data_IF_069491754619
#
_entry.id   IF_069491754619
#
_cell.length_a   1.000
_cell.length_b   1.000
_cell.length_c   1.000
_cell.angle_alpha   90.00
_cell.angle_beta   90.00
_cell.angle_gamma   90.00
#
_symmetry.space_group_name_H-M   'P 1'
#
loop_
_entity.id
_entity.type
_entity.pdbx_description
1 polymer ?
#
# COMPACT_ATOMS: atom_id res chain seq x y z
N UNK A 1 4.40 5.60 -40.53
CA UNK A 1 4.41 6.80 -41.00
C UNK A 1 4.24 7.66 -39.63
N UNK A 2 3.81 7.60 -38.33
CA UNK A 2 3.97 8.47 -37.37
C UNK A 2 5.46 8.31 -36.36
N UNK A 3 5.82 6.43 -36.91
CA UNK A 3 7.16 6.92 -35.94
C UNK A 3 8.26 7.59 -36.77
N UNK A 4 8.15 8.01 -38.17
CA UNK A 4 8.83 9.01 -38.65
C UNK A 4 8.79 10.35 -38.03
N UNK A 5 7.16 10.89 -38.12
CA UNK A 5 7.06 12.01 -37.75
C UNK A 5 7.63 12.25 -35.84
N UNK A 6 7.92 11.39 -35.14
CA UNK A 6 8.70 11.47 -33.84
C UNK A 6 9.89 11.85 -33.92
N UNK A 7 10.94 11.00 -34.70
CA UNK A 7 12.69 11.12 -34.93
C UNK A 7 12.70 12.25 -35.43
N UNK A 8 11.66 13.11 -35.99
CA UNK A 8 12.22 14.63 -36.35
C UNK A 8 11.74 15.27 -35.15
N UNK A 9 10.62 15.40 -34.37
CA UNK A 9 10.52 16.39 -32.97
C UNK A 9 11.73 15.98 -32.13
N UNK A 10 12.11 15.30 -31.74
CA UNK A 10 13.21 15.24 -30.68
C UNK A 10 14.66 15.84 -30.93
N UNK A 11 14.87 16.47 -32.36
CA UNK A 11 16.18 17.07 -32.62
C UNK A 11 16.08 18.82 -32.68
N UNK A 12 14.83 19.62 -32.18
CA UNK A 12 14.74 20.84 -32.71
C UNK A 12 14.90 21.65 -31.35
N UNK A 13 15.74 22.35 -31.52
CA UNK A 13 15.91 23.40 -29.87
C UNK A 13 14.24 24.02 -29.72
N UNK A 14 14.03 24.16 -28.44
CA UNK A 14 12.74 24.27 -27.83
C UNK A 14 12.09 25.77 -28.37
N UNK A 15 13.07 26.67 -28.80
CA UNK A 15 12.50 27.80 -29.19
C UNK A 15 11.77 28.02 -30.45
N UNK A 16 11.47 27.15 -31.42
CA UNK A 16 11.11 26.95 -32.30
C UNK A 16 9.78 26.06 -32.54
N UNK A 17 9.62 25.49 -31.38
CA UNK A 17 8.34 24.89 -31.04
C UNK A 17 6.89 25.48 -31.13
N UNK A 18 6.84 26.81 -31.18
CA UNK A 18 5.27 27.94 -31.11
C UNK A 18 4.97 28.01 -32.94
N UNK A 19 6.30 28.37 -33.28
CA UNK A 19 6.07 28.43 -34.58
C UNK A 19 5.92 27.18 -35.57
N UNK A 20 6.37 26.51 -35.02
CA UNK A 20 5.50 24.79 -35.69
C UNK A 20 4.05 24.27 -35.55
N UNK A 21 4.06 25.09 -34.03
CA UNK A 21 2.93 24.59 -33.84
C UNK A 21 1.60 25.73 -34.64
N UNK A 22 1.67 26.87 -34.99
CA UNK A 22 1.33 27.87 -35.96
C UNK A 22 1.29 27.19 -36.94
N UNK A 23 2.20 27.00 -37.72
CA UNK A 23 1.98 26.40 -39.14
C UNK A 23 1.26 24.95 -39.34
N UNK A 24 1.67 24.22 -38.20
CA UNK A 24 0.72 22.72 -38.12
C UNK A 24 -0.80 23.43 -38.33
N UNK A 25 -1.55 23.98 -37.08
CA UNK A 25 -2.62 25.00 -36.81
C UNK A 25 -2.86 25.41 -38.46
N UNK A 26 -2.30 26.30 -39.19
CA UNK A 26 -2.52 27.09 -40.40
C UNK A 26 -2.78 25.96 -41.43
N UNK A 27 -1.86 24.62 -41.48
CA UNK A 27 -1.86 23.77 -42.53
C UNK A 27 -3.34 23.00 -42.50
N UNK A 28 -3.70 22.89 -41.19
CA UNK A 28 -5.12 21.81 -40.81
C UNK A 28 -6.04 23.08 -41.39
N UNK A 29 -6.23 24.05 -41.07
CA UNK A 29 -7.78 24.90 -40.95
C UNK A 29 -7.13 25.35 -42.83
N UNK A 30 -6.79 24.76 -43.53
CA UNK A 30 -6.66 25.39 -45.00
C UNK A 30 -7.22 24.16 -45.99
N UNK A 31 -6.74 22.45 -45.32
CA UNK A 31 -7.29 21.35 -45.54
C UNK A 31 -8.95 21.25 -45.54
N UNK A 32 -9.44 21.51 -43.91
CA UNK A 32 -10.49 20.88 -43.64
C UNK A 32 -11.97 21.43 -44.57
N UNK A 33 -12.00 22.62 -44.87
CA UNK A 33 -13.05 23.10 -45.78
C UNK A 33 -13.28 22.55 -47.36
N UNK A 34 -11.67 22.39 -47.89
CA UNK A 34 -11.77 21.04 -48.99
C UNK A 34 -12.79 19.55 -49.07
N UNK A 35 -12.66 19.17 -48.15
CA UNK A 35 -13.16 18.04 -47.44
C UNK A 35 -14.69 17.49 -47.52
N UNK A 36 -15.26 19.07 -47.30
CA UNK A 36 -16.42 18.70 -46.71
C UNK A 36 -17.50 19.24 -48.34
N UNK A 37 -17.11 19.52 -49.44
CA UNK A 37 -17.87 19.78 -49.97
C UNK A 37 -18.03 19.23 -51.37
N UNK A 38 -17.25 17.89 -51.07
CA UNK A 38 -17.85 16.74 -52.32
C UNK A 38 -17.80 15.44 -51.87
N UNK A 39 -18.84 15.30 -51.03
CA UNK A 39 -19.63 14.38 -50.60
C UNK A 39 -21.16 13.52 -51.96
N UNK A 40 -20.66 14.15 -52.76
CA UNK A 40 -21.41 13.84 -53.85
C UNK A 40 -21.21 13.28 -55.12
N UNK A 41 -20.41 12.40 -54.99
CA UNK A 41 -20.11 12.04 -56.46
C UNK A 41 -19.25 10.23 -56.47
N UNK A 42 -20.00 9.38 -56.68
CA UNK A 42 -20.37 8.36 -57.18
C UNK A 42 -18.35 7.72 -57.76
N UNK A 43 -17.13 6.81 -57.49
CA UNK A 43 -16.85 6.85 -58.93
C UNK A 43 -16.11 5.74 -58.09
N UNK A 44 -16.02 4.66 -59.17
CA UNK A 44 -16.00 3.03 -58.50
C UNK A 44 -14.72 3.14 -59.77
N UNK A 45 -13.20 3.59 -59.05
CA UNK A 45 -12.14 3.36 -59.49
C UNK A 45 -11.19 2.65 -58.28
N UNK A 46 -11.30 1.79 -57.72
CA UNK A 46 -10.43 1.71 -56.45
C UNK A 46 -10.69 0.02 -56.43
N UNK A 47 -10.53 -0.56 -57.23
CA UNK A 47 -10.28 -2.31 -57.50
C UNK A 47 -8.73 -2.08 -58.91
N UNK A 48 -7.33 -1.95 -57.95
CA UNK A 48 -6.38 -2.68 -58.51
C UNK A 48 -5.05 -1.62 -57.99
N UNK A 49 -4.83 -2.35 -56.46
CA UNK A 49 -3.76 -2.11 -55.78
C UNK A 49 -3.35 -2.69 -54.79
N UNK A 50 -3.86 -4.03 -54.80
CA UNK A 50 -4.11 -4.82 -53.47
C UNK A 50 -3.26 -6.56 -54.63
N UNK A 51 -2.61 -7.27 -54.89
CA UNK A 51 -1.80 -8.57 -54.94
C UNK A 51 -0.38 -8.48 -55.49
N UNK A 52 0.76 -7.24 -55.38
CA UNK A 52 1.91 -7.80 -55.14
C UNK A 52 2.74 -7.04 -54.20
N UNK A 53 2.64 -7.97 -53.40
CA UNK A 53 4.47 -7.57 -52.43
C UNK A 53 3.33 -9.17 -51.44
N UNK A 54 3.58 -10.15 -51.38
CA UNK A 54 3.36 -11.38 -50.57
C UNK A 54 4.53 -11.75 -50.81
N UNK A 55 5.98 -10.96 -49.86
CA UNK A 55 7.18 -11.48 -49.94
C UNK A 55 7.94 -10.86 -48.28
N UNK A 56 7.83 -11.89 -47.51
CA UNK A 56 8.50 -11.81 -45.88
C UNK A 56 8.82 -10.40 -45.40
N UNK A 57 7.91 -9.83 -45.01
CA UNK A 57 8.51 -8.58 -43.87
C UNK A 57 8.36 -9.33 -42.22
N UNK A 58 9.57 -9.79 -41.90
CA UNK A 58 9.55 -9.89 -40.42
C UNK A 58 9.21 -8.87 -39.61
N UNK A 59 9.16 -7.58 -39.61
CA UNK A 59 8.73 -6.38 -39.04
C UNK A 59 7.36 -6.27 -38.44
N UNK A 60 6.14 -7.11 -38.51
CA UNK A 60 4.83 -7.20 -38.39
C UNK A 60 4.42 -8.20 -37.15
N UNK A 61 5.87 -9.33 -37.11
CA UNK A 61 5.55 -10.05 -35.39
C UNK A 61 6.20 -8.96 -34.17
N UNK A 62 6.99 -8.03 -34.64
CA UNK A 62 7.73 -7.08 -33.54
C UNK A 62 7.01 -6.39 -32.49
N UNK A 63 5.43 -5.84 -33.22
CA UNK A 63 5.15 -4.83 -32.90
C UNK A 63 4.14 -5.57 -31.72
N UNK A 64 3.08 -6.38 -31.99
CA UNK A 64 2.21 -7.81 -31.37
C UNK A 64 2.86 -8.15 -30.20
N UNK A 65 4.34 -8.33 -29.78
CA UNK A 65 5.50 -8.62 -28.97
C UNK A 65 5.19 -7.39 -27.75
N UNK A 66 5.89 -6.46 -28.80
CA UNK A 66 5.32 -4.70 -27.80
C UNK A 66 4.34 -4.56 -27.18
N UNK A 67 3.38 -4.86 -27.91
CA UNK A 67 1.96 -4.51 -27.17
C UNK A 67 1.90 -5.22 -25.74
N UNK A 68 1.99 -6.66 -26.00
CA UNK A 68 2.26 -7.56 -25.06
C UNK A 68 2.79 -7.74 -23.83
N UNK A 69 4.08 -6.83 -24.08
CA UNK A 69 5.18 -6.66 -23.19
C UNK A 69 4.37 -5.40 -22.32
N UNK A 70 4.10 -4.05 -22.97
CA UNK A 70 3.61 -3.42 -22.03
C UNK A 70 2.12 -3.35 -21.34
N UNK A 71 1.78 -4.19 -21.93
CA UNK A 71 0.18 -4.90 -21.12
C UNK A 71 0.55 -5.64 -19.85
N UNK A 72 1.93 -6.37 -19.66
CA UNK A 72 2.01 -7.13 -18.78
C UNK A 72 2.94 -6.12 -17.69
N UNK A 73 4.03 -5.35 -18.14
CA UNK A 73 4.40 -4.41 -17.41
C UNK A 73 3.88 -3.65 -16.68
N UNK A 74 2.53 -3.17 -16.79
CA UNK A 74 1.35 -2.52 -16.45
C UNK A 74 1.18 -3.38 -15.16
N UNK A 75 0.30 -4.48 -15.48
CA UNK A 75 -0.33 -5.53 -14.56
C UNK A 75 0.73 -5.89 -13.40
N UNK A 76 2.17 -5.96 -13.50
CA UNK A 76 3.02 -6.36 -12.73
C UNK A 76 3.25 -5.41 -11.84
N UNK A 77 3.21 -4.18 -12.28
CA UNK A 77 2.66 -2.53 -11.68
C UNK A 77 2.07 -2.68 -10.37
N UNK A 78 0.81 -2.31 -10.91
CA UNK A 78 -0.57 -2.70 -10.45
C UNK A 78 -0.23 -4.23 -9.18
N UNK A 79 0.27 -5.00 -9.34
CA UNK A 79 0.19 -5.95 -8.53
C UNK A 79 1.08 -5.57 -7.48
N UNK A 80 2.44 -5.24 -7.47
CA UNK A 80 3.64 -4.73 -6.86
C UNK A 80 3.10 -3.28 -5.98
N UNK A 81 2.25 -2.46 -6.45
CA UNK A 81 1.92 -1.49 -5.79
C UNK A 81 0.56 -2.12 -4.28
N UNK A 82 0.33 -2.95 -4.67
CA UNK A 82 -1.01 -3.89 -4.27
C UNK A 82 -0.54 -4.99 -2.81
N UNK A 83 1.08 -5.34 -3.07
CA UNK A 83 2.08 -5.81 -2.05
C UNK A 83 2.71 -4.36 -0.92
N UNK A 84 3.15 -3.36 -1.47
CA UNK A 84 3.78 -2.18 -0.84
C UNK A 84 2.83 -2.19 0.81
N UNK A 85 2.84 -2.72 1.73
CA UNK A 85 2.35 -2.66 3.16
C UNK A 85 2.34 -1.32 3.46
N UNK A 86 1.02 -0.95 3.15
CA UNK A 86 0.54 0.30 3.44
C UNK A 86 1.09 0.43 5.27
N UNK A 87 2.32 1.20 5.22
CA UNK A 87 2.57 1.99 6.83
C UNK A 87 1.53 1.88 7.76
N UNK A 88 0.70 1.43 7.95
CA UNK A 88 -0.32 1.40 9.03
C UNK A 88 0.46 2.01 10.15
N UNK A 89 0.20 3.00 10.50
CA UNK A 89 0.43 3.73 11.94
C UNK A 89 -0.57 2.59 12.53
N UNK A 90 -0.13 2.17 13.74
CA UNK A 90 -0.71 1.58 14.55
C UNK A 90 -1.41 2.35 15.71
N UNK A 91 -2.72 1.69 16.33
CA UNK A 91 -3.53 2.85 17.49
C UNK A 91 -3.14 2.25 18.51
N UNK A 92 -2.48 2.61 19.20
CA UNK A 92 -2.27 2.28 20.73
C UNK A 92 -2.63 3.12 22.02
N UNK A 93 -2.95 2.40 22.83
CA UNK A 93 -3.19 3.32 24.18
C UNK A 93 -2.10 3.77 25.20
N UNK A 94 -2.19 5.26 25.38
CA UNK A 94 -1.12 5.98 25.94
C UNK A 94 -1.86 6.23 27.08
N UNK A 95 -1.22 6.02 28.26
CA UNK A 95 -1.04 6.58 29.30
C UNK A 95 -0.51 6.19 30.65
N UNK A 96 0.37 6.30 31.67
CA UNK A 96 0.96 6.17 32.96
C UNK A 96 -0.01 6.37 34.35
N UNK A 97 0.52 5.48 35.07
CA UNK A 97 -0.20 5.38 36.49
C UNK A 97 0.74 4.94 37.29
N UNK A 98 1.11 5.54 38.54
CA UNK A 98 1.54 4.85 39.48
C UNK A 98 0.47 4.77 40.86
N UNK A 99 1.34 3.36 42.07
CA UNK A 99 0.55 3.83 43.43
C UNK A 99 0.58 4.81 44.41
N UNK A 100 1.80 5.33 43.93
CA UNK A 100 1.72 6.67 44.70
C UNK A 100 1.37 7.96 44.18
N UNK A 101 1.00 8.03 43.03
CA UNK A 101 -0.03 9.25 42.76
C UNK A 101 -1.33 9.40 43.54
N UNK A 102 -1.14 10.49 44.26
CA UNK A 102 -2.53 11.45 44.48
C UNK A 102 -3.03 11.94 43.68
N UNK A 103 -4.46 11.77 43.09
CA UNK A 103 -5.50 11.26 43.43
C UNK A 103 -6.24 10.02 42.31
N UNK A 104 -5.26 9.35 42.48
CA UNK A 104 -5.12 8.24 41.21
C UNK A 104 -5.88 8.29 39.99
N UNK A 105 -6.36 8.87 39.79
CA UNK A 105 -6.62 9.76 38.44
C UNK A 105 -6.64 9.01 36.88
N UNK A 106 -5.78 8.25 37.09
CA UNK A 106 -5.15 7.08 35.96
C UNK A 106 -5.15 5.83 36.57
N UNK A 107 -5.64 5.58 37.11
CA UNK A 107 -6.18 3.94 37.49
C UNK A 107 -6.66 3.32 36.59
N UNK A 108 -7.29 3.50 35.37
CA UNK A 108 -7.72 3.06 34.30
C UNK A 108 -6.66 2.82 33.42
N UNK A 109 -5.25 3.26 33.67
CA UNK A 109 -3.71 2.14 33.24
C UNK A 109 -3.38 1.31 34.07
N UNK A 110 -3.50 0.71 35.07
CA UNK A 110 -3.64 -0.35 35.82
C UNK A 110 -4.56 -1.46 34.81
N UNK A 111 -3.64 -2.68 34.66
CA UNK A 111 -3.96 -3.54 34.32
C UNK A 111 -5.78 -4.75 34.40
N UNK A 112 -5.59 -4.24 35.92
CA UNK A 112 -6.74 -4.62 36.92
C UNK A 112 -8.09 -3.79 36.89
N UNK A 113 -8.06 -2.26 36.19
CA UNK A 113 -8.94 -1.50 36.33
C UNK A 113 -8.94 -0.47 34.90
N UNK A 114 -8.18 -1.69 33.86
CA UNK A 114 -8.33 -0.99 32.36
C UNK A 114 -9.26 -0.90 31.72
N UNK A 115 -9.44 1.01 31.50
CA UNK A 115 -10.87 1.03 30.92
C UNK A 115 -10.22 1.87 29.46
N UNK A 116 -10.43 0.87 28.36
CA UNK A 116 -9.99 1.56 27.27
C UNK A 116 -10.64 2.77 26.37
N UNK A 117 -11.83 3.00 26.93
CA UNK A 117 -12.85 4.03 26.52
C UNK A 117 -12.15 5.20 27.46
N UNK A 118 -11.78 5.39 28.11
CA UNK A 118 -10.98 6.17 29.35
C UNK A 118 -9.91 6.66 28.69
N UNK A 119 -8.93 5.72 28.23
CA UNK A 119 -7.72 6.08 28.00
C UNK A 119 -7.45 7.13 26.44
N UNK A 120 -6.37 7.92 26.23
CA UNK A 120 -6.00 8.24 25.08
C UNK A 120 -5.41 7.43 24.18
N UNK A 121 -5.67 7.51 22.49
CA UNK A 121 -5.12 6.72 21.57
C UNK A 121 -4.05 7.19 20.65
N UNK A 122 -3.41 6.88 20.45
CA UNK A 122 -2.23 7.38 19.86
C UNK A 122 -1.71 6.76 18.64
N UNK A 123 -1.33 7.29 17.34
CA UNK A 123 -1.21 6.48 16.17
C UNK A 123 0.98 6.16 16.19
N UNK A 124 1.23 5.08 16.23
CA UNK A 124 2.08 4.57 16.47
C UNK A 124 2.77 3.79 15.42
N UNK A 125 4.67 4.29 14.78
CA UNK A 125 4.90 3.94 13.72
C UNK A 125 5.44 2.43 13.79
N UNK A 126 5.89 2.31 15.39
CA UNK A 126 6.75 0.97 15.52
C UNK A 126 5.88 -0.32 16.03
N UNK A 127 4.97 0.43 17.19
CA UNK A 127 3.38 -0.34 17.35
C UNK A 127 3.55 -0.22 18.97
N UNK A 128 3.32 -0.81 19.70
CA UNK A 128 2.98 -0.40 21.30
C UNK A 128 3.48 -1.32 22.04
N UNK A 129 3.98 -0.61 23.13
CA UNK A 129 4.75 -0.86 24.29
C UNK A 129 2.95 -1.10 25.71
N UNK A 130 3.67 -2.11 26.67
CA UNK A 130 3.73 -2.26 27.90
C UNK A 130 4.34 -2.07 28.84
N UNK A 131 4.83 -0.95 29.80
CA UNK A 131 5.82 -1.34 30.82
C UNK A 131 5.55 -1.20 31.89
N UNK A 132 5.70 -2.42 32.71
CA UNK A 132 5.26 -2.28 34.55
C UNK A 132 6.29 -2.23 34.92
N UNK A 133 7.00 -1.37 35.99
CA UNK A 133 8.07 -1.02 36.92
C UNK A 133 7.64 -1.56 38.21
N UNK A 134 8.21 -2.63 39.12
CA UNK A 134 8.40 -3.23 39.89
C UNK A 134 9.81 -2.81 40.96
N UNK A 135 9.13 -2.50 42.37
CA UNK A 135 10.27 -2.41 43.14
C UNK A 135 11.16 -3.72 43.22
N UNK A 136 11.97 -3.92 44.63
CA UNK A 136 12.80 -5.18 45.12
C UNK A 136 12.04 -6.05 45.02
N UNK A 137 10.40 -5.90 46.06
CA UNK A 137 9.66 -6.75 46.99
C UNK A 137 8.77 -7.04 45.71
N UNK A 138 8.70 -6.58 44.29
CA UNK A 138 7.70 -7.26 43.53
C UNK A 138 6.44 -6.42 43.16
N UNK A 139 6.11 -5.13 44.10
CA UNK A 139 4.97 -3.74 43.88
C UNK A 139 5.53 -3.16 43.43
N UNK A 140 4.30 -3.01 42.33
CA UNK A 140 3.82 -1.95 41.20
C UNK A 140 4.45 -0.66 41.66
N UNK A 141 5.37 -0.29 40.84
CA UNK A 141 6.00 1.47 40.97
C UNK A 141 5.29 1.92 39.97
N UNK A 142 4.98 1.50 38.81
CA UNK A 142 4.59 2.27 37.76
C UNK A 142 4.21 0.97 36.55
N UNK A 143 3.23 1.50 36.25
CA UNK A 143 2.37 1.12 34.62
C UNK A 143 1.94 2.27 33.79
N UNK A 144 3.15 1.98 32.49
CA UNK A 144 3.18 2.95 31.53
C UNK A 144 2.47 1.94 30.32
N UNK A 145 1.57 2.37 29.65
CA UNK A 145 1.16 2.15 28.21
C UNK A 145 1.88 3.34 27.08
N UNK A 146 2.76 2.72 25.96
CA UNK A 146 2.83 3.98 25.09
C UNK A 146 3.35 3.29 23.92
N UNK A 147 3.18 4.69 22.44
CA UNK A 147 4.31 3.74 21.19
C UNK A 147 5.38 2.97 22.17
N UNK A 148 5.98 2.29 21.25
CA UNK A 148 7.34 1.82 21.26
C UNK A 148 8.09 2.43 20.90
N UNK A 149 9.23 2.94 21.29
CA UNK A 149 10.47 3.72 21.13
C UNK A 149 10.97 3.27 19.88
N UNK A 150 11.80 3.98 18.89
CA UNK A 150 12.70 2.98 17.72
C UNK A 150 13.67 2.29 18.35
N UNK A 151 14.29 2.96 19.54
CA UNK A 151 15.54 2.13 20.24
C UNK A 151 14.75 0.58 20.59
N UNK A 152 14.05 0.46 20.69
CA UNK A 152 12.90 -0.83 21.89
C UNK A 152 12.85 -1.87 20.28
N UNK A 153 13.07 -3.14 21.19
CA UNK A 153 13.08 -3.94 20.37
C UNK A 153 11.67 -4.53 20.31
N UNK A 154 11.09 -4.65 18.88
CA UNK A 154 9.52 -5.28 18.74
C UNK A 154 9.98 -7.27 18.64
N UNK A 155 9.16 -7.55 19.78
CA UNK A 155 9.34 -8.91 19.92
C UNK A 155 8.12 -9.75 19.79
N UNK A 156 6.89 -8.91 20.01
CA UNK A 156 5.49 -9.69 20.09
C UNK A 156 5.13 -10.36 21.14
N UNK A 157 6.40 -10.38 22.40
CA UNK A 157 5.97 -11.29 23.80
C UNK A 157 6.23 -9.86 24.90
N UNK A 158 6.15 -10.36 26.12
CA UNK A 158 6.38 -10.05 27.38
C UNK A 158 7.82 -10.40 27.61
N UNK A 159 9.04 -9.21 27.82
CA UNK A 159 10.39 -9.34 28.39
C UNK A 159 10.45 -9.40 29.22
N UNK A 160 10.59 -9.90 30.76
CA UNK A 160 11.21 -9.48 31.92
C UNK A 160 12.47 -8.89 31.91
N UNK A 161 12.65 -7.49 32.35
CA UNK A 161 14.27 -6.95 32.89
C UNK A 161 14.41 -6.97 34.08
N UNK A 162 15.59 -7.83 34.55
CA UNK A 162 16.09 -7.77 35.94
C UNK A 162 16.88 -6.88 35.95
N UNK A 163 17.13 -5.97 37.21
CA UNK A 163 18.02 -4.76 37.35
C UNK A 163 18.21 -4.96 38.44
N UNK A 164 19.40 -4.91 39.39
CA UNK A 164 19.70 -5.02 40.74
C UNK A 164 19.09 -4.17 41.60
N UNK A 165 18.79 -3.57 40.70
CA UNK A 165 17.96 -1.66 41.81
C UNK A 165 16.46 -2.14 41.56
N UNK A 166 15.96 -2.78 40.39
CA UNK A 166 14.55 -2.98 40.09
C UNK A 166 14.29 -4.09 39.42
N UNK A 167 13.03 -4.92 39.76
CA UNK A 167 12.11 -5.41 38.16
C UNK A 167 11.60 -4.84 37.41
N UNK A 168 11.14 -4.91 35.99
CA UNK A 168 10.31 -4.62 35.00
C UNK A 168 9.75 -5.91 34.11
N UNK A 169 8.68 -5.55 33.71
CA UNK A 169 8.00 -6.40 32.44
C UNK A 169 7.63 -5.66 31.21
N UNK A 170 8.07 -5.82 30.18
CA UNK A 170 7.71 -5.21 28.53
C UNK A 170 7.04 -6.29 28.00
N UNK A 171 5.99 -5.30 27.46
CA UNK A 171 5.42 -6.14 26.23
C UNK A 171 5.25 -5.41 25.35
N UNK A 172 5.63 -6.29 23.65
CA UNK A 172 5.21 -5.11 23.00
C UNK A 172 4.67 -6.28 21.81
N UNK A 173 3.59 -5.44 21.00
CA UNK A 173 2.78 -5.92 19.84
C UNK A 173 2.63 -4.50 18.68
N UNK A 174 2.05 -5.39 17.76
CA UNK A 174 2.16 -4.82 16.10
C UNK A 174 1.02 -4.85 15.66
N UNK A 175 -0.19 -4.75 16.37
CA UNK A 175 -1.55 -4.46 16.01
C UNK A 175 -2.25 -3.51 16.80
N UNK A 176 -3.34 -2.79 16.35
CA UNK A 176 -4.31 -1.80 16.69
C UNK A 176 -4.65 -2.58 18.17
N UNK A 177 -4.53 -1.25 18.94
CA UNK A 177 -4.70 -1.26 20.62
C UNK A 177 -4.36 -2.65 20.87
N UNK A 178 -3.29 -3.26 20.53
CA UNK A 178 -2.62 -4.57 21.68
C UNK A 178 -2.25 -4.18 22.65
N UNK A 179 -2.06 -3.17 23.50
CA UNK A 179 -1.65 -3.10 24.43
C UNK A 179 -2.57 -2.70 25.50
N UNK A 180 -3.98 -3.62 25.55
CA UNK A 180 -4.91 -3.41 26.26
C UNK A 180 -4.86 -4.51 27.76
N UNK A 181 -5.41 -4.23 28.96
CA UNK A 181 -5.29 -4.46 30.39
C UNK A 181 -5.00 -6.11 30.22
N UNK A 182 -5.40 -6.95 29.29
CA UNK A 182 -4.95 -8.38 29.52
C UNK A 182 -4.40 -9.13 28.24
N UNK A 183 -3.88 -10.05 28.19
CA UNK A 183 -3.42 -10.91 27.19
C UNK A 183 -4.80 -11.55 26.60
N UNK A 184 -4.51 -11.14 25.06
CA UNK A 184 -6.11 -11.87 24.20
C UNK A 184 -4.68 -12.90 24.17
N UNK A 185 -5.92 -13.95 24.45
CA UNK A 185 -5.63 -15.23 24.02
C UNK A 185 -5.92 -15.64 22.45
N UNK A 186 -4.67 -15.53 21.78
CA UNK A 186 -5.01 -15.50 20.06
C UNK A 186 -5.64 -17.14 20.09
N UNK A 187 -6.22 -17.66 21.40
CA UNK A 187 -6.29 -19.51 20.61
C UNK A 187 -7.57 -18.96 19.87
N UNK A 188 -8.39 -18.73 19.98
CA UNK A 188 -9.59 -18.30 19.53
C UNK A 188 -9.16 -18.02 17.29
N UNK A 189 -8.26 -17.39 16.87
CA UNK A 189 -8.28 -17.09 15.98
C UNK A 189 -7.70 -18.78 14.83
N UNK A 190 -6.93 -19.72 15.29
CA UNK A 190 -6.51 -20.70 14.93
C UNK A 190 -7.87 -21.55 14.50
N UNK A 191 -8.60 -21.25 15.56
CA UNK A 191 -10.20 -22.44 15.58
C UNK A 191 -10.48 -21.79 14.12
N UNK A 192 -10.34 -20.72 14.34
CA UNK A 192 -11.69 -20.20 12.35
C UNK A 192 -11.02 -20.50 11.55
N UNK A 193 -9.63 -20.41 11.31
CA UNK A 193 -9.05 -20.76 10.03
C UNK A 193 -8.83 -22.43 9.99
N UNK A 194 -8.94 -22.90 11.15
CA UNK A 194 -9.39 -24.90 10.93
C UNK A 194 -10.37 -24.69 10.21
N UNK A 195 -11.52 -23.84 10.88
CA UNK A 195 -12.74 -24.32 10.43
C UNK A 195 -13.35 -23.88 8.78
N UNK A 196 -12.71 -22.85 8.34
CA UNK A 196 -12.46 -22.18 7.22
C UNK A 196 -12.15 -23.56 5.87
N UNK A 197 -10.75 -23.78 6.55
CA UNK A 197 -9.57 -24.80 5.93
C UNK A 197 -10.92 -26.67 5.50
N UNK A 198 -11.17 -27.05 6.69
CA UNK A 198 -12.10 -27.71 6.68
C UNK A 198 -13.34 -27.74 5.38
N UNK A 199 -14.18 -26.35 5.71
CA UNK A 199 -14.98 -26.17 4.71
C UNK A 199 -14.55 -25.70 3.30
N UNK A 200 -13.37 -25.53 3.09
CA UNK A 200 -13.02 -25.43 1.58
C UNK A 200 -12.96 -27.61 1.38
N UNK A 201 -12.37 -27.59 1.93
CA UNK A 201 -11.77 -29.42 1.68
C UNK A 201 -13.29 -29.83 1.34
N UNK A 202 -14.18 -30.03 2.46
CA UNK A 202 -15.24 -30.72 1.91
C UNK A 202 -15.94 -30.09 0.55
N UNK A 203 -16.27 -28.38 0.19
CA UNK A 203 -16.74 -28.17 -0.93
C UNK A 203 -15.24 -28.71 -2.22
N UNK A 204 -14.51 -29.11 -2.22
CA UNK A 204 -13.63 -29.89 -3.10
C UNK A 204 -13.79 -31.11 -3.12
N UNK A 205 -14.02 -32.07 -2.57
CA UNK A 205 -14.59 -33.21 -2.66
C UNK A 205 -15.89 -34.09 -3.06
N UNK A 206 -16.84 -32.31 -2.81
CA UNK A 206 -18.18 -33.04 -3.66
C UNK A 206 -18.16 -32.31 -5.45
N UNK A 207 -16.90 -31.95 -5.77
CA UNK A 207 -17.30 -31.43 -7.32
C UNK A 207 -16.14 -32.74 -8.17
#
# INVERSE_FOLDING_TARGET
>A
MWDLVKDCMYQMPYANMQSLKHRITAAIHSVAPQMLANTGVKSSIAWTCNQVISHRNPLLNFKTNALKFRKFVMLLLTFIAAFIPATFAVKCYTCSWSPKDAPNRTVMCNDEFFEGNAIAISECENGCQTYVHMDRNGAIEQVRRSCLQPEDEMTGNCVNEENKAFSAKRCTCNYNLCNTGAPVYTAASYALLFLMAAHALHILNRV
#
